data_IF_170093006994
#
_entry.id   IF_170093006994
#
_cell.length_a   1.000
_cell.length_b   1.000
_cell.length_c   1.000
_cell.angle_alpha   90.00
_cell.angle_beta   90.00
_cell.angle_gamma   90.00
#
_symmetry.space_group_name_H-M   'P 1'
#
loop_
_entity.id
_entity.type
_entity.pdbx_description
1 polymer ?
#
# COMPACT_ATOMS: atom_id res chain seq x y z
N UNK A 1 -13.37 -5.43 -24.51
CA UNK A 1 -12.50 -6.15 -23.39
C UNK A 1 -11.96 -5.86 -21.86
N UNK A 2 -12.74 -6.73 -21.17
CA UNK A 2 -12.19 -6.27 -19.88
C UNK A 2 -10.49 -6.70 -19.48
N UNK A 3 -9.75 -4.96 -18.98
CA UNK A 3 -7.99 -5.88 -18.81
C UNK A 3 -8.43 -7.10 -17.45
N UNK A 4 -7.83 -8.09 -18.03
CA UNK A 4 -7.65 -9.50 -16.90
C UNK A 4 -6.48 -8.41 -15.48
N UNK A 5 -6.92 -8.42 -14.46
CA UNK A 5 -6.45 -7.75 -13.33
C UNK A 5 -5.69 -8.66 -13.16
N UNK A 6 -4.32 -8.70 -13.03
CA UNK A 6 -3.65 -9.66 -12.75
C UNK A 6 -3.96 -10.25 -10.96
N UNK A 7 -3.61 -11.58 -11.09
CA UNK A 7 -4.22 -12.34 -9.87
C UNK A 7 -2.97 -12.48 -8.88
N UNK A 8 -2.81 -11.61 -8.04
CA UNK A 8 -1.84 -11.37 -6.78
C UNK A 8 -2.39 -12.20 -5.76
N UNK A 9 -1.16 -13.18 -5.26
CA UNK A 9 -0.90 -14.25 -4.44
C UNK A 9 -1.58 -12.99 -3.10
N UNK A 10 -1.69 -14.49 -2.50
CA UNK A 10 -2.45 -13.96 -0.98
C UNK A 10 -0.87 -13.77 -0.10
N UNK A 11 0.18 -14.53 -0.30
CA UNK A 11 1.45 -13.84 0.39
C UNK A 11 2.19 -13.49 -0.78
N UNK A 12 3.15 -12.79 -0.88
CA UNK A 12 3.35 -12.09 -1.95
C UNK A 12 5.35 -12.13 -1.48
N UNK A 13 5.78 -12.02 -2.56
CA UNK A 13 7.62 -12.02 -2.67
C UNK A 13 7.75 -10.53 -2.70
N UNK A 14 8.68 -9.99 -2.00
CA UNK A 14 9.05 -8.47 -1.97
C UNK A 14 8.78 -7.91 -3.58
N UNK A 15 9.24 -8.63 -4.46
CA UNK A 15 9.32 -8.11 -6.48
C UNK A 15 7.75 -7.81 -6.44
N UNK A 16 6.49 -8.83 -5.92
CA UNK A 16 4.95 -8.98 -6.44
C UNK A 16 4.49 -7.77 -5.39
N UNK A 17 5.22 -7.81 -4.25
CA UNK A 17 4.68 -6.55 -2.98
C UNK A 17 4.88 -5.07 -4.02
N UNK A 18 6.11 -5.04 -4.45
CA UNK A 18 6.70 -4.06 -4.99
C UNK A 18 5.66 -3.53 -6.54
N UNK A 19 5.32 -4.63 -7.11
CA UNK A 19 4.33 -4.25 -8.55
C UNK A 19 3.41 -4.38 -7.83
N UNK A 20 2.56 -4.78 -6.75
CA UNK A 20 0.94 -4.81 -6.39
C UNK A 20 0.69 -3.05 -5.84
N UNK A 21 2.08 -2.42 -5.34
CA UNK A 21 2.08 -1.27 -4.73
C UNK A 21 2.55 -0.18 -5.78
N UNK A 22 2.77 -0.39 -6.74
CA UNK A 22 3.21 0.27 -7.80
C UNK A 22 5.07 0.89 -6.94
N UNK A 23 5.72 0.50 -6.32
CA UNK A 23 6.84 1.18 -5.75
C UNK A 23 7.87 0.57 -6.43
N UNK A 24 8.89 1.40 -5.98
CA UNK A 24 10.47 0.71 -5.91
C UNK A 24 10.29 0.26 -4.80
N UNK A 25 11.32 -1.27 -4.80
CA UNK A 25 12.12 -1.66 -3.20
C UNK A 25 12.63 -1.25 -2.34
N UNK A 26 13.31 0.14 -2.55
CA UNK A 26 13.64 1.25 -1.67
C UNK A 26 12.55 2.32 -1.21
N UNK A 27 11.69 2.33 -1.65
CA UNK A 27 10.48 2.97 -1.29
C UNK A 27 9.24 2.14 -0.20
N UNK A 28 9.21 0.43 -0.96
CA UNK A 28 8.98 -0.27 -0.13
C UNK A 28 9.43 -0.27 1.61
N UNK A 29 11.20 -0.11 1.60
CA UNK A 29 11.61 -0.35 2.86
C UNK A 29 11.23 1.27 3.61
N UNK A 30 10.81 2.07 3.04
CA UNK A 30 10.81 3.19 3.71
C UNK A 30 9.58 3.31 4.08
N UNK A 31 8.43 2.74 3.54
CA UNK A 31 7.03 3.06 3.97
C UNK A 31 7.16 2.04 4.87
N UNK A 32 7.75 1.15 4.87
CA UNK A 32 7.67 -0.19 6.26
C UNK A 32 8.47 1.23 7.44
N UNK A 33 9.45 1.09 6.74
CA UNK A 33 10.46 1.96 7.96
C UNK A 33 9.03 3.10 8.91
N UNK A 34 8.74 3.85 7.90
CA UNK A 34 7.16 5.00 8.47
C UNK A 34 6.39 4.54 9.55
N UNK A 35 6.32 3.35 9.14
CA UNK A 35 4.77 2.46 9.88
C UNK A 35 3.84 2.73 9.03
N UNK A 36 3.61 3.02 7.24
CA UNK A 36 2.88 3.23 6.82
C UNK A 36 2.55 1.61 5.78
N UNK A 37 3.91 0.98 6.11
CA UNK A 37 3.07 -0.42 5.42
C UNK A 37 3.52 -1.82 6.37
N UNK A 38 3.01 -2.50 6.48
CA UNK A 38 3.10 -3.44 7.39
C UNK A 38 4.67 -4.31 7.26
N UNK A 39 5.57 -4.78 8.03
CA UNK A 39 6.27 -5.55 8.20
C UNK A 39 6.12 -7.25 7.45
N UNK A 40 7.13 -7.42 6.98
CA UNK A 40 7.26 -8.72 6.70
C UNK A 40 7.06 -9.87 7.47
N UNK A 41 6.63 -10.91 7.03
CA UNK A 41 6.79 -12.11 7.85
C UNK A 41 7.52 -13.22 7.15
N UNK A 42 8.36 -13.93 8.03
CA UNK A 42 8.74 -15.15 7.29
C UNK A 42 7.94 -16.48 7.16
N UNK A 43 7.95 -16.48 5.87
CA UNK A 43 7.64 -17.83 5.24
C UNK A 43 8.09 -18.59 4.59
N UNK A 44 8.70 -20.36 4.70
CA UNK A 44 9.49 -20.46 3.99
C UNK A 44 10.97 -20.16 4.27
N UNK A 45 11.71 -20.23 3.52
CA UNK A 45 12.92 -19.00 3.44
C UNK A 45 13.08 -17.98 3.24
N UNK A 46 11.60 -16.95 2.64
CA UNK A 46 12.35 -15.70 2.29
C UNK A 46 10.65 -15.21 3.67
N UNK A 47 11.09 -13.73 3.37
CA UNK A 47 10.00 -12.64 3.58
C UNK A 47 8.98 -12.74 2.40
N UNK A 48 7.92 -12.43 3.36
CA UNK A 48 6.56 -12.37 2.53
C UNK A 48 5.68 -11.20 3.38
N UNK A 49 4.74 -10.59 2.14
CA UNK A 49 3.73 -9.64 2.90
C UNK A 49 2.62 -10.62 2.71
N UNK A 50 1.58 -10.26 3.63
CA UNK A 50 0.11 -10.63 3.73
C UNK A 50 -0.78 -9.40 2.59
N UNK A 51 -1.36 -9.85 1.71
CA UNK A 51 -2.04 -9.14 0.62
C UNK A 51 -3.13 -8.13 1.51
N UNK A 52 -4.13 -8.90 2.97
CA UNK A 52 -4.61 -8.23 3.18
C UNK A 52 -3.92 -7.66 4.55
N UNK A 53 -2.94 -8.03 5.07
CA UNK A 53 -2.54 -7.11 5.76
C UNK A 53 -2.12 -5.21 5.40
N UNK A 54 -1.80 -5.41 3.74
CA UNK A 54 -1.17 -4.09 2.86
C UNK A 54 -2.55 -3.55 2.84
N UNK A 55 -4.21 -4.38 2.21
CA UNK A 55 -4.85 -3.84 1.94
C UNK A 55 -5.68 -3.02 3.31
N UNK A 56 -5.11 -3.87 4.57
CA UNK A 56 -5.80 -3.08 5.73
C UNK A 56 -5.07 -1.67 5.83
N UNK A 57 -3.92 -1.29 6.04
CA UNK A 57 -2.76 -0.34 6.14
C UNK A 57 -3.17 0.74 4.51
N UNK A 58 -3.22 0.01 3.62
CA UNK A 58 -4.11 1.30 2.84
C UNK A 58 -5.38 1.83 2.40
N UNK A 59 -6.15 1.30 3.42
CA UNK A 59 -7.75 1.84 3.85
C UNK A 59 -7.40 2.41 4.90
N UNK A 60 -6.34 2.39 6.08
CA UNK A 60 -6.08 3.13 6.74
C UNK A 60 -5.27 4.66 6.64
N UNK A 61 -4.83 4.49 5.40
CA UNK A 61 -3.72 5.85 4.70
C UNK A 61 -5.05 6.29 3.65
N UNK A 62 -6.40 5.51 3.19
CA UNK A 62 -7.09 6.30 2.23
C UNK A 62 -8.38 6.55 3.14
N UNK A 63 -8.98 6.24 3.71
CA UNK A 63 -10.22 6.22 4.87
C UNK A 63 -9.88 7.03 5.21
N UNK A 64 -11.10 7.24 5.94
CA UNK A 64 -11.50 8.45 6.93
C UNK A 64 -10.18 9.13 7.90
N UNK A 65 -9.27 8.79 8.37
CA UNK A 65 -8.05 9.12 9.21
C UNK A 65 -7.53 9.94 8.17
N UNK A 66 -7.11 9.36 6.81
CA UNK A 66 -6.44 10.79 6.10
C UNK A 66 -7.51 11.79 5.63
N UNK A 67 -8.66 11.79 6.31
CA UNK A 67 -9.88 13.58 6.25
C UNK A 67 -9.03 14.82 6.87
N UNK A 68 -8.23 14.67 7.49
CA UNK A 68 -7.15 15.44 7.72
C UNK A 68 -6.47 15.95 6.43
N UNK A 69 -7.79 15.99 5.41
CA UNK A 69 -7.36 15.84 3.54
C UNK A 69 -6.26 17.27 3.25
N UNK A 70 -5.19 16.92 2.79
CA UNK A 70 -4.41 17.97 2.46
C UNK A 70 -5.44 19.03 1.17
N UNK A 71 -6.66 18.11 0.30
CA UNK A 71 -7.12 18.92 -0.60
C UNK A 71 -8.15 19.66 0.42
N UNK A 72 -8.47 19.51 0.98
CA UNK A 72 -9.33 20.62 1.75
C UNK A 72 -8.12 22.28 2.76
N UNK A 73 -6.90 21.95 2.24
CA UNK A 73 -6.00 23.18 2.44
C UNK A 73 -5.59 23.78 1.13
N UNK A 74 -6.31 23.27 0.13
CA UNK A 74 -5.90 23.95 -0.86
C UNK A 74 -7.16 24.83 -1.75
N UNK A 75 -6.63 25.80 -1.90
CA UNK A 75 -7.58 26.89 -2.06
C UNK A 75 -8.69 26.89 -3.46
N UNK A 76 -8.35 25.84 -4.09
CA UNK A 76 -9.25 25.48 -5.40
C UNK A 76 -10.81 24.94 -5.16
N UNK A 77 -10.54 24.50 -3.74
CA UNK A 77 -12.23 23.83 -3.24
C UNK A 77 -12.63 24.78 -1.81
N UNK A 78 -12.19 25.59 -1.85
CA UNK A 78 -12.36 26.50 -0.72
C UNK A 78 -13.39 27.03 -0.68
N UNK A 79 -14.35 27.33 -1.66
CA UNK A 79 -15.49 27.92 -2.11
C UNK A 79 -16.81 27.10 -3.00
N UNK A 80 -17.35 27.06 -1.70
CA UNK A 80 -19.14 26.09 -2.03
C UNK A 80 -19.94 26.68 -0.83
#
# INVERSE_FOLDING_TARGET
MGKHVPHWPRMMKRATACAYLDLSAAELEREIACGRLPHPVMLGNGLHWSQADIDAHLERLTGEVAADDWRKKTKLYANG
#
